data_IF_767610199178
#
_entry.id   IF_767610199178
#
_cell.length_a   1.000
_cell.length_b   1.000
_cell.length_c   1.000
_cell.angle_alpha   90.00
_cell.angle_beta   90.00
_cell.angle_gamma   90.00
#
_symmetry.space_group_name_H-M   'P 1'
#
loop_
_entity.id
_entity.type
_entity.pdbx_description
1 polymer ?
#
# COMPACT_ATOMS: atom_id res chain seq x y z
N UNK A 1 -16.32 -5.51 7.69
CA UNK A 1 -16.25 -4.16 6.96
C UNK A 1 -15.53 -3.03 7.14
N UNK A 2 -15.15 -2.70 5.85
CA UNK A 2 -14.67 -1.25 5.47
C UNK A 2 -15.56 0.12 5.33
N UNK A 3 -15.40 1.02 6.13
CA UNK A 3 -15.86 2.05 5.76
C UNK A 3 -14.42 3.10 5.45
N UNK A 4 -15.50 4.34 4.38
CA UNK A 4 -14.16 5.59 3.83
C UNK A 4 -15.12 6.57 4.23
N UNK A 5 -14.10 7.46 4.10
CA UNK A 5 -14.63 8.79 4.46
C UNK A 5 -13.71 9.95 3.58
N UNK A 6 -14.27 10.68 2.72
CA UNK A 6 -13.48 12.13 2.05
C UNK A 6 -13.10 12.81 3.40
N UNK A 7 -11.84 13.40 2.96
CA UNK A 7 -11.43 14.27 3.83
C UNK A 7 -11.80 15.87 3.18
N UNK A 8 -11.96 15.74 2.11
CA UNK A 8 -12.31 16.82 1.28
C UNK A 8 -13.30 16.09 0.46
N UNK A 9 -14.24 17.91 0.07
CA UNK A 9 -14.97 17.76 -1.34
C UNK A 9 -14.71 16.81 -2.65
N UNK A 10 -13.64 17.42 -2.43
CA UNK A 10 -12.70 16.85 -4.42
C UNK A 10 -12.26 15.65 -4.28
N UNK A 11 -11.98 14.82 -3.30
CA UNK A 11 -11.57 13.38 -2.96
C UNK A 11 -12.26 12.21 -3.69
N UNK A 12 -11.48 11.23 -3.55
CA UNK A 12 -12.09 9.98 -4.63
C UNK A 12 -12.33 9.28 -4.00
N UNK A 13 -13.37 8.56 -4.27
CA UNK A 13 -13.71 7.22 -3.39
C UNK A 13 -12.59 6.21 -4.04
N UNK A 14 -11.82 4.99 -3.26
CA UNK A 14 -11.30 4.29 -3.79
C UNK A 14 -11.96 3.33 -4.72
N UNK A 15 -11.56 2.88 -5.98
CA UNK A 15 -12.47 2.23 -7.02
C UNK A 15 -11.83 0.58 -7.20
N UNK A 16 -12.62 -0.41 -7.61
CA UNK A 16 -11.89 -1.56 -8.43
C UNK A 16 -11.63 -1.49 -9.82
N UNK A 17 -10.87 -1.73 -10.62
CA UNK A 17 -10.60 -1.72 -11.79
C UNK A 17 -11.26 -2.55 -12.43
N UNK A 18 -11.60 -3.91 -11.65
CA UNK A 18 -12.82 -4.94 -11.99
C UNK A 18 -13.77 -5.24 -11.13
N UNK A 19 -14.84 -6.01 -11.08
CA UNK A 19 -15.67 -6.69 -10.17
C UNK A 19 -14.87 -7.49 -9.30
N UNK A 20 -13.97 -8.56 -9.47
CA UNK A 20 -12.65 -9.25 -8.91
C UNK A 20 -11.20 -9.24 -8.97
N UNK A 21 -11.28 -7.30 -8.92
CA UNK A 21 -10.01 -7.00 -8.81
C UNK A 21 -9.69 -7.23 -6.99
N UNK A 22 -8.04 -7.74 -6.72
CA UNK A 22 -7.68 -7.63 -5.00
C UNK A 22 -8.02 -6.53 -4.46
N UNK A 23 -7.41 -5.70 -5.29
CA UNK A 23 -7.12 -3.87 -4.92
C UNK A 23 -8.27 -2.79 -4.84
N UNK A 24 -7.87 -2.07 -4.48
CA UNK A 24 -9.05 -0.21 -4.71
C UNK A 24 -8.00 0.47 -5.21
N UNK A 25 -8.06 0.97 -6.22
CA UNK A 25 -6.94 2.30 -6.90
C UNK A 25 -7.58 3.52 -6.04
N UNK A 26 -5.82 4.25 -5.51
CA UNK A 26 -6.15 4.98 -5.26
C UNK A 26 -5.61 6.64 -5.76
N UNK A 27 -6.46 7.70 -5.25
CA UNK A 27 -6.38 8.87 -6.35
C UNK A 27 -5.38 9.87 -5.76
N UNK A 28 -4.45 10.58 -6.78
CA UNK A 28 -3.97 11.35 -5.76
C UNK A 28 -4.74 13.17 -5.71
N UNK A 29 -4.55 13.24 -4.58
CA UNK A 29 -5.63 14.03 -3.85
C UNK A 29 -4.88 15.80 -4.40
N UNK A 30 -3.33 16.07 -5.36
CA UNK A 30 -3.01 17.02 -5.35
C UNK A 30 -2.03 16.63 -6.91
N UNK A 31 -1.83 17.37 -7.67
CA UNK A 31 -0.64 17.74 -8.78
C UNK A 31 0.66 17.46 -7.92
N UNK A 32 1.55 16.32 -8.51
CA UNK A 32 2.87 16.15 -8.30
C UNK A 32 3.93 15.62 -9.06
N UNK A 33 5.06 16.00 -8.96
CA UNK A 33 5.63 16.22 -9.58
C UNK A 33 6.87 14.77 -9.41
N UNK A 34 6.97 14.03 -9.49
CA UNK A 34 8.54 13.15 -8.61
C UNK A 34 10.02 13.29 -9.83
N UNK A 35 10.94 13.93 -9.57
CA UNK A 35 11.77 14.08 -10.45
C UNK A 35 12.68 12.67 -10.14
N UNK A 36 13.31 12.14 -11.30
CA UNK A 36 14.21 11.28 -11.04
C UNK A 36 15.04 10.69 -10.00
N UNK A 37 15.18 9.39 -9.65
CA UNK A 37 15.88 9.30 -8.27
C UNK A 37 15.47 9.92 -6.97
N UNK A 38 14.64 10.46 -7.03
CA UNK A 38 13.57 10.96 -5.62
C UNK A 38 12.30 10.51 -5.73
N UNK A 39 11.86 11.02 -3.89
CA UNK A 39 10.45 10.27 -3.90
C UNK A 39 9.91 11.63 -3.15
N UNK A 40 8.25 11.21 -3.27
CA UNK A 40 7.03 12.02 -2.51
C UNK A 40 6.19 11.74 -2.20
N UNK A 41 5.93 11.73 -0.89
CA UNK A 41 4.48 11.81 0.30
C UNK A 41 3.27 12.18 -0.57
N UNK A 42 2.79 11.22 -1.18
CA UNK A 42 0.90 11.82 -1.80
C UNK A 42 -0.31 11.60 -0.97
N UNK A 43 -1.03 12.57 -0.88
CA UNK A 43 -2.35 12.36 0.08
C UNK A 43 -3.19 11.77 -1.21
N UNK A 44 -4.23 11.25 -0.21
CA UNK A 44 -5.62 10.45 -1.32
C UNK A 44 -6.59 11.09 -1.17
N UNK A 45 -6.41 12.16 0.06
CA UNK A 45 -7.91 12.94 0.72
C UNK A 45 -8.91 11.99 1.41
N UNK A 46 -8.63 10.45 1.55
CA UNK A 46 -9.64 9.84 2.11
C UNK A 46 -8.96 8.90 3.15
N UNK A 47 -9.92 8.04 4.17
CA UNK A 47 -9.60 7.97 5.38
C UNK A 47 -10.57 6.68 5.95
N UNK A 48 -10.26 5.49 7.06
CA UNK A 48 -10.67 4.24 6.96
C UNK A 48 -10.95 3.90 7.77
N UNK A 49 -11.85 3.30 8.03
CA UNK A 49 -12.21 2.48 9.60
C UNK A 49 -12.14 0.85 9.12
N UNK A 50 -11.24 0.52 9.33
CA UNK A 50 -11.06 -1.09 8.89
C UNK A 50 -11.67 -1.98 10.11
N UNK A 51 -12.33 -3.01 9.97
CA UNK A 51 -12.40 -3.85 11.54
C UNK A 51 -11.26 -4.69 11.68
N UNK A 52 -11.55 -5.25 12.85
CA UNK A 52 -10.50 -5.86 13.97
C UNK A 52 -10.28 -6.38 13.55
N UNK A 53 -8.85 -7.14 13.02
CA UNK A 53 -8.48 -8.64 12.50
C UNK A 53 -7.91 -8.15 11.08
N UNK A 54 -8.32 -7.18 10.43
CA UNK A 54 -7.85 -6.73 9.31
C UNK A 54 -6.84 -6.23 9.21
N UNK A 55 -6.19 -5.05 8.08
CA UNK A 55 -5.28 -4.02 8.07
C UNK A 55 -5.67 -3.76 6.38
N UNK A 56 -5.44 -2.95 5.99
CA UNK A 56 -4.99 -2.13 4.53
C UNK A 56 -3.26 -2.24 4.54
N UNK A 57 -3.23 -2.75 2.92
CA UNK A 57 -2.03 -3.12 2.45
C UNK A 57 -1.75 -2.10 1.28
N UNK A 58 -1.06 -1.31 1.27
CA UNK A 58 -0.80 -0.10 0.52
C UNK A 58 0.11 -0.97 -0.69
N UNK A 59 0.45 -0.55 -1.95
CA UNK A 59 1.37 -0.93 -3.14
C UNK A 59 1.18 -0.41 -3.50
N UNK A 60 1.97 -0.31 -5.22
CA UNK A 60 2.22 -0.22 -6.25
C UNK A 60 1.08 -0.07 -7.77
N UNK A 61 0.37 0.21 -8.37
CA UNK A 61 -0.36 -0.25 -9.44
C UNK A 61 0.88 -1.14 -10.62
N UNK A 62 -0.02 -1.84 -11.13
CA UNK A 62 1.40 -2.07 -12.28
C UNK A 62 1.67 -1.49 -13.25
N UNK A 63 0.55 -0.28 -13.86
CA UNK A 63 1.27 0.66 -14.82
C UNK A 63 2.11 1.91 -14.58
N UNK A 64 2.33 1.60 -13.35
CA UNK A 64 3.48 2.69 -11.85
C UNK A 64 4.87 2.31 -12.71
N UNK A 65 4.62 0.75 -11.94
CA UNK A 65 6.04 0.19 -12.00
C UNK A 65 6.66 0.17 -13.48
N UNK A 66 6.01 -0.78 -14.40
CA UNK A 66 6.17 -1.24 -15.47
C UNK A 66 6.09 -0.03 -16.71
N UNK A 67 5.52 1.05 -16.37
CA UNK A 67 5.34 1.98 -17.67
C UNK A 67 6.06 3.53 -17.28
N UNK A 68 6.32 3.45 -15.90
CA UNK A 68 6.63 4.85 -15.33
C UNK A 68 7.63 4.89 -14.56
N UNK A 69 8.38 3.04 -14.03
CA UNK A 69 9.44 2.99 -13.14
C UNK A 69 9.22 3.19 -11.94
N UNK A 70 8.10 3.67 -11.28
CA UNK A 70 7.72 4.19 -10.53
C UNK A 70 6.99 3.24 -9.18
N UNK A 71 7.31 3.26 -7.84
CA UNK A 71 6.88 2.08 -7.16
C UNK A 71 6.44 3.13 -6.19
N UNK A 72 5.54 2.34 -5.20
CA UNK A 72 5.42 2.65 -3.88
C UNK A 72 5.60 2.04 -2.82
N UNK A 73 5.95 2.53 -1.57
CA UNK A 73 6.93 2.19 -0.86
C UNK A 73 5.36 1.24 0.11
N UNK A 74 5.99 0.00 0.12
CA UNK A 74 4.96 -0.67 1.20
C UNK A 74 4.64 -0.31 2.20
N UNK A 75 3.06 -0.47 2.70
CA UNK A 75 3.00 0.66 4.19
C UNK A 75 1.80 -0.54 4.75
N UNK A 76 1.32 -0.39 5.96
CA UNK A 76 -0.07 -0.74 6.60
C UNK A 76 -0.71 0.07 7.14
N UNK A 77 -2.23 0.23 6.71
CA UNK A 77 -3.00 1.15 7.26
C UNK A 77 -3.57 0.27 8.36
N UNK A 78 -3.17 0.31 9.75
CA UNK A 78 -4.03 -0.09 10.48
C UNK A 78 -5.47 0.00 11.06
N UNK A 79 -5.96 -1.15 11.72
CA UNK A 79 -7.36 -0.72 11.70
C UNK A 79 -7.70 0.27 12.81
N UNK A 80 -7.57 0.62 13.44
CA UNK A 80 -7.71 1.94 14.35
C UNK A 80 -7.23 2.94 13.75
N UNK A 81 -6.30 3.03 12.58
CA UNK A 81 -5.79 4.47 12.27
C UNK A 81 -6.91 5.34 11.19
N UNK A 82 -7.17 6.79 12.09
CA UNK A 82 -8.23 7.49 11.53
C UNK A 82 -7.80 8.97 10.57
N UNK A 83 -6.87 8.56 10.14
CA UNK A 83 -6.14 10.06 9.91
C UNK A 83 -6.25 9.51 7.92
N UNK A 84 -5.33 10.56 6.93
CA UNK A 84 -5.54 10.45 5.88
C UNK A 84 -4.48 9.33 5.35
N UNK A 85 -4.95 8.51 4.42
CA UNK A 85 -3.62 7.77 3.97
C UNK A 85 -3.21 8.78 2.66
N UNK A 86 -1.91 8.60 3.14
CA UNK A 86 -0.50 8.80 2.29
C UNK A 86 0.08 7.75 1.75
N UNK A 87 0.86 7.74 0.76
CA UNK A 87 1.80 6.76 0.09
C UNK A 87 2.58 7.78 -0.62
N UNK A 88 4.16 7.04 -0.08
CA UNK A 88 5.53 7.39 -0.68
C UNK A 88 5.75 6.46 -1.81
N UNK A 89 6.03 7.32 -3.22
CA UNK A 89 6.15 7.11 -4.57
C UNK A 89 7.32 7.69 -4.33
N UNK A 90 7.87 6.28 -5.06
CA UNK A 90 9.70 6.65 -5.75
C UNK A 90 9.73 6.15 -7.53
N UNK A 91 10.25 7.25 -7.83
CA UNK A 91 10.85 7.11 -9.45
C UNK A 91 12.20 7.01 -9.53
N UNK A 92 12.34 5.56 -10.21
CA UNK A 92 13.22 4.75 -10.53
C UNK A 92 13.87 5.10 -11.75
N UNK A 93 13.18 5.97 -12.54
CA UNK A 93 13.19 5.81 -13.98
C UNK A 93 14.29 7.40 -14.19
N UNK A 94 14.40 7.79 -15.12
CA UNK A 94 15.31 8.63 -15.71
C UNK A 94 14.64 9.93 -16.36
N UNK A 95 13.26 9.95 -16.43
CA UNK A 95 12.25 10.67 -16.63
C UNK A 95 11.50 11.10 -15.35
N UNK A 96 11.23 12.05 -15.52
CA UNK A 96 10.02 13.03 -14.34
C UNK A 96 8.61 12.14 -14.26
N UNK A 97 7.95 12.36 -13.22
CA UNK A 97 6.51 11.44 -13.25
C UNK A 97 5.68 12.26 -13.09
N UNK A 98 4.78 12.61 -13.61
CA UNK A 98 3.88 13.68 -13.25
C UNK A 98 2.72 13.28 -13.31
N UNK A 99 1.95 13.25 -11.62
CA UNK A 99 0.55 13.09 -11.57
C UNK A 99 -0.36 14.13 -11.39
N UNK A 100 -1.34 14.27 -12.14
CA UNK A 100 -2.28 15.03 -12.11
C UNK A 100 -2.88 14.86 -10.65
N UNK A 101 -3.88 16.11 -9.82
CA UNK A 101 -4.81 15.46 -9.18
C UNK A 101 -6.00 14.84 -9.79
N UNK A 102 -6.31 13.28 -9.11
CA UNK A 102 -7.35 12.59 -9.74
C UNK A 102 -7.03 11.20 -10.34
N UNK A 103 -5.37 11.33 -10.49
CA UNK A 103 -4.82 10.19 -11.39
C UNK A 103 -4.59 9.21 -10.25
N UNK A 104 -4.81 7.33 -10.85
CA UNK A 104 -4.87 6.67 -10.00
C UNK A 104 -3.37 6.41 -9.62
N UNK A 105 -2.96 6.50 -8.52
CA UNK A 105 -1.34 6.21 -8.87
C UNK A 105 -0.52 5.02 -7.33
N UNK A 106 -1.61 4.44 -6.73
CA UNK A 106 -1.61 3.22 -6.28
C UNK A 106 -2.58 2.65 -5.58
N UNK A 107 -2.56 1.45 -4.75
CA UNK A 107 -3.57 0.97 -4.48
C UNK A 107 -3.62 0.60 -2.92
N UNK A 108 -4.77 -0.28 -2.75
CA UNK A 108 -4.97 -0.69 -1.20
C UNK A 108 -5.54 -1.67 -1.11
N UNK A 109 -5.45 -3.37 -0.71
CA UNK A 109 -5.39 -3.96 -0.27
C UNK A 109 -6.07 -4.10 0.81
N UNK A 110 -6.83 -5.32 1.32
CA UNK A 110 -7.48 -5.35 2.69
C UNK A 110 -7.32 -6.73 2.65
N UNK A 111 -6.08 -7.07 3.95
CA UNK A 111 -5.85 -8.45 4.19
C UNK A 111 -6.32 -9.07 5.71
N UNK A 112 -6.80 -10.36 6.51
CA UNK A 112 -6.77 -10.26 7.70
C UNK A 112 -5.50 -10.80 8.35
N UNK A 113 -5.07 -10.30 9.18
CA UNK A 113 -3.98 -10.40 10.40
C UNK A 113 -4.16 -10.90 11.50
N UNK A 114 -3.13 -11.80 11.93
CA UNK A 114 -2.90 -12.08 13.26
C UNK A 114 -2.90 -11.15 13.99
N UNK A 115 -4.26 -11.24 15.34
CA UNK A 115 -4.60 -9.93 16.16
C UNK A 115 -3.93 -10.31 17.20
N UNK A 116 -3.51 -11.75 18.05
CA UNK A 116 -3.28 -12.04 19.10
C UNK A 116 -1.73 -11.61 19.92
N UNK A 117 -1.28 -11.84 20.90
CA UNK A 117 -0.35 -11.33 21.37
C UNK A 117 1.01 -12.49 20.87
N UNK A 118 2.27 -11.88 21.02
CA UNK A 118 3.36 -12.79 20.80
C UNK A 118 3.64 -13.38 22.46
N UNK A 119 4.13 -14.84 22.55
CA UNK A 119 4.75 -15.29 23.31
C UNK A 119 5.89 -15.68 23.52
N UNK A 120 6.76 -15.28 24.57
CA UNK A 120 7.94 -15.32 24.61
C UNK A 120 8.47 -16.89 24.87
N UNK A 121 8.91 -17.07 24.38
CA UNK A 121 9.30 -18.90 24.57
C UNK A 121 10.75 -19.23 24.79
N UNK A 122 11.36 -20.15 25.78
CA UNK A 122 13.00 -20.49 25.52
C UNK A 122 13.34 -21.17 24.46
N UNK A 123 12.55 -21.97 23.00
CA UNK A 123 12.71 -22.75 22.71
C UNK A 123 11.49 -22.94 21.78
N UNK A 124 11.71 -23.07 20.07
CA UNK A 124 10.63 -22.91 19.31
C UNK A 124 10.56 -24.72 18.88
N UNK A 125 9.48 -24.99 18.59
CA UNK A 125 9.24 -26.56 18.56
C UNK A 125 10.63 -27.20 17.14
N UNK A 126 10.66 -28.54 17.25
CA UNK A 126 11.59 -28.49 15.88
C UNK A 126 10.50 -28.72 14.36
N UNK A 127 11.38 -28.12 12.95
CA UNK A 127 10.93 -28.92 12.09
C UNK A 127 11.78 -29.56 10.81
N UNK A 128 11.76 -29.96 10.29
CA UNK A 128 12.46 -30.56 9.01
C UNK A 128 13.07 -29.65 8.53
N UNK A 129 12.47 -28.16 7.97
CA UNK A 129 13.37 -27.37 7.61
C UNK A 129 14.31 -26.42 8.68
N UNK A 130 14.03 -26.67 9.78
CA UNK A 130 14.67 -25.87 11.03
C UNK A 130 15.20 -24.68 10.71
N UNK A 131 16.83 -24.26 10.65
CA UNK A 131 16.72 -23.01 9.92
C UNK A 131 17.27 -22.46 8.72
N UNK A 132 16.81 -23.38 7.64
CA UNK A 132 17.25 -22.98 6.26
C UNK A 132 16.13 -22.12 5.69
N UNK A 133 16.96 -21.56 5.25
CA UNK A 133 16.11 -20.45 4.44
C UNK A 133 17.64 -19.42 3.65
N UNK A 134 17.22 -18.18 3.02
CA UNK A 134 17.95 -17.37 2.12
C UNK A 134 18.85 -18.09 1.41
N UNK A 135 18.49 -18.78 0.44
CA UNK A 135 19.15 -19.30 -0.47
C UNK A 135 19.88 -20.88 0.41
N UNK A 136 19.20 -20.98 0.79
CA UNK A 136 19.53 -22.77 1.40
C UNK A 136 19.33 -23.94 -0.20
N UNK A 137 18.48 -23.64 -0.07
CA UNK A 137 17.87 -24.56 -1.10
C UNK A 137 18.06 -24.40 -2.79
N UNK A 138 19.51 -23.58 -2.65
CA UNK A 138 20.26 -23.23 -4.11
C UNK A 138 19.07 -22.58 -4.73
N UNK A 139 19.78 -22.03 -6.19
CA UNK A 139 19.33 -21.50 -7.08
C UNK A 139 18.45 -21.95 -8.09
#
# INVERSE_FOLDING_TARGET
>A
LVKVTKLNKDSIIPTKGSMWAGAYDLYSSEDVLILPGMSEVIGTGVAFEIDRGWLGLLSHRSSMAFKLESTASFGYIDSDYRGEVKVKMFNHGVDGVHLKKGDRFSQITFVPHYAGDLVEVDTLSETIRGAGGFGSSGV
#
